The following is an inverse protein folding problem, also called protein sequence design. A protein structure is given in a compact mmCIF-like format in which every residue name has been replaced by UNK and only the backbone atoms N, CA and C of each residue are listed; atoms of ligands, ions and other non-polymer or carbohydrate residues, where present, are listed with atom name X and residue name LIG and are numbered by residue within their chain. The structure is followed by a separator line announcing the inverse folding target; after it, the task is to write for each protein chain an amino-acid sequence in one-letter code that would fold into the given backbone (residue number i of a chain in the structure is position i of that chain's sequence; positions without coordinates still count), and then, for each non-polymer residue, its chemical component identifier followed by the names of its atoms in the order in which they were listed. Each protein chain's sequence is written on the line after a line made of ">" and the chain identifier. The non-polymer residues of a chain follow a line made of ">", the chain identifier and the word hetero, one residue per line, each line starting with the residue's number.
data_IF_397707292736
#
_entry.id   IF_397707292736
#
_cell.length_a   1.000
_cell.length_b   1.000
_cell.length_c   1.000
_cell.angle_alpha   90.00
_cell.angle_beta   90.00
_cell.angle_gamma   90.00
#
_symmetry.space_group_name_H-M   'P 1'
#
loop_
_entity.id
_entity.type
_entity.pdbx_description
1 polymer ?
#
# COMPACT_ATOMS: atom_id res chain seq x y z
N UNK A 1 5.25 -38.28 -99.58
CA UNK A 1 6.05 -38.58 -99.78
C UNK A 1 7.50 -38.88 -99.34
N UNK A 2 8.05 -39.83 -98.34
CA UNK A 2 9.08 -40.83 -98.28
C UNK A 2 10.47 -40.38 -98.46
N UNK A 3 11.55 -40.44 -97.30
CA UNK A 3 12.52 -41.01 -97.61
C UNK A 3 12.96 -40.16 -97.14
N UNK A 4 13.44 -41.05 -95.67
CA UNK A 4 14.93 -42.34 -95.38
C UNK A 4 16.23 -41.76 -95.28
N UNK A 5 17.03 -41.74 -94.16
CA UNK A 5 18.25 -41.33 -93.35
C UNK A 5 19.37 -41.72 -93.69
N UNK A 6 20.19 -41.45 -93.79
CA UNK A 6 21.87 -41.25 -93.58
C UNK A 6 22.39 -42.05 -92.51
N UNK A 7 23.12 -42.80 -92.95
CA UNK A 7 23.86 -44.00 -91.86
C UNK A 7 24.66 -43.62 -90.63
N UNK A 8 24.68 -44.18 -89.30
CA UNK A 8 25.92 -44.18 -88.88
C UNK A 8 27.33 -44.57 -88.72
N UNK A 9 27.99 -44.42 -88.25
CA UNK A 9 29.10 -45.19 -88.16
C UNK A 9 29.55 -45.58 -86.87
N UNK A 10 30.42 -46.96 -86.54
CA UNK A 10 29.88 -47.71 -85.63
C UNK A 10 30.99 -47.13 -84.43
N UNK A 11 31.48 -47.71 -83.50
CA UNK A 11 31.79 -46.79 -82.34
C UNK A 11 32.96 -48.25 -82.04
N UNK A 12 34.21 -47.96 -81.83
CA UNK A 12 35.51 -48.38 -81.23
C UNK A 12 35.65 -48.41 -79.42
N UNK A 13 36.01 -49.60 -79.28
CA UNK A 13 35.71 -50.00 -77.58
C UNK A 13 36.94 -49.36 -76.71
N UNK A 14 36.51 -48.66 -75.51
CA UNK A 14 36.93 -48.14 -74.56
C UNK A 14 38.49 -48.32 -74.14
N UNK A 15 39.58 -47.74 -73.18
CA UNK A 15 39.68 -48.44 -71.91
C UNK A 15 39.28 -47.80 -70.84
N UNK A 16 38.85 -48.96 -69.67
CA UNK A 16 38.47 -48.47 -68.28
C UNK A 16 39.32 -47.54 -67.82
N UNK A 17 39.44 -46.69 -66.80
CA UNK A 17 40.14 -46.18 -65.55
C UNK A 17 39.81 -45.61 -64.65
N UNK A 18 39.27 -46.09 -63.64
CA UNK A 18 39.43 -45.63 -62.50
C UNK A 18 38.52 -44.82 -61.38
N UNK A 19 37.30 -45.57 -60.73
CA UNK A 19 36.17 -44.79 -60.21
C UNK A 19 37.03 -44.44 -58.89
N UNK A 20 37.56 -42.77 -58.06
CA UNK A 20 37.37 -42.41 -57.50
C UNK A 20 36.03 -42.43 -56.56
N UNK A 21 36.18 -42.79 -55.16
CA UNK A 21 35.50 -43.00 -54.35
C UNK A 21 34.50 -42.08 -53.68
N UNK A 22 33.26 -41.80 -53.75
CA UNK A 22 32.51 -41.06 -53.53
C UNK A 22 32.14 -40.96 -51.51
N UNK A 23 32.84 -40.02 -51.30
CA UNK A 23 32.55 -39.71 -49.95
C UNK A 23 32.10 -38.75 -49.60
N UNK A 24 30.65 -39.15 -49.25
CA UNK A 24 29.27 -38.10 -48.96
C UNK A 24 29.69 -37.59 -47.83
N UNK A 25 29.99 -36.10 -47.85
CA UNK A 25 29.77 -35.48 -46.51
C UNK A 25 28.40 -35.24 -46.21
N UNK A 26 28.34 -35.85 -44.89
CA UNK A 26 27.01 -35.62 -44.09
C UNK A 26 27.39 -34.32 -43.58
N UNK A 27 26.16 -33.52 -43.99
CA UNK A 27 26.35 -32.31 -43.14
C UNK A 27 25.58 -32.46 -41.88
N UNK A 28 26.42 -32.34 -40.91
CA UNK A 28 26.20 -32.09 -39.29
C UNK A 28 24.81 -31.21 -39.29
N UNK A 29 23.67 -32.20 -38.60
CA UNK A 29 22.60 -30.88 -37.83
C UNK A 29 23.27 -29.72 -37.15
N UNK A 30 22.55 -29.07 -38.06
CA UNK A 30 22.77 -27.33 -37.47
C UNK A 30 22.01 -27.42 -36.23
N UNK A 31 22.86 -27.82 -34.66
CA UNK A 31 22.41 -27.09 -33.72
C UNK A 31 22.26 -25.67 -33.25
N UNK A 32 20.48 -26.20 -33.72
CA UNK A 32 19.73 -24.48 -33.41
C UNK A 32 19.69 -24.55 -31.83
N UNK A 33 20.82 -23.87 -31.16
CA UNK A 33 20.73 -23.21 -30.06
C UNK A 33 19.69 -22.57 -29.87
N UNK A 34 18.50 -23.13 -28.96
CA UNK A 34 17.47 -22.44 -28.62
C UNK A 34 18.52 -21.33 -27.40
N UNK A 35 18.07 -20.21 -27.71
CA UNK A 35 18.45 -19.21 -26.11
C UNK A 35 17.69 -19.84 -25.12
N UNK A 36 17.91 -20.67 -24.34
CA UNK A 36 17.41 -20.96 -22.97
C UNK A 36 17.65 -19.20 -22.63
N UNK A 37 16.37 -18.43 -22.57
CA UNK A 37 16.61 -17.78 -21.70
C UNK A 37 16.11 -17.51 -20.42
N UNK A 38 17.33 -17.62 -19.31
CA UNK A 38 17.29 -17.83 -18.25
C UNK A 38 16.10 -17.11 -17.46
N UNK A 39 15.36 -18.02 -17.19
CA UNK A 39 13.88 -17.63 -16.67
C UNK A 39 14.01 -16.52 -15.11
N UNK A 40 13.54 -15.39 -15.06
CA UNK A 40 14.75 -14.61 -14.07
C UNK A 40 13.82 -14.98 -12.63
N UNK A 41 15.05 -15.71 -12.15
CA UNK A 41 14.78 -16.12 -10.89
C UNK A 41 13.47 -15.16 -10.02
N UNK A 42 12.49 -15.55 -9.67
CA UNK A 42 11.84 -15.16 -8.46
C UNK A 42 11.62 -15.05 -7.41
N UNK A 43 13.42 -14.77 -7.39
CA UNK A 43 14.30 -14.30 -6.38
C UNK A 43 13.62 -13.05 -5.25
N UNK A 44 13.02 -12.43 -5.80
CA UNK A 44 12.11 -11.40 -5.10
C UNK A 44 10.92 -11.32 -4.58
N UNK A 45 10.47 -12.56 -5.21
CA UNK A 45 9.26 -13.11 -4.35
C UNK A 45 9.55 -13.93 -3.37
N UNK A 46 10.47 -14.67 -3.46
CA UNK A 46 11.09 -15.70 -2.52
C UNK A 46 12.04 -14.72 -1.44
N UNK A 47 12.09 -13.29 -1.66
CA UNK A 47 12.82 -12.69 -0.58
C UNK A 47 11.48 -12.11 0.09
N UNK A 48 10.57 -11.90 -0.42
CA UNK A 48 9.30 -11.08 -0.12
C UNK A 48 8.64 -12.57 0.91
N UNK A 49 8.91 -13.90 0.47
CA UNK A 49 8.17 -14.38 1.58
C UNK A 49 8.84 -14.60 2.69
N UNK A 50 9.90 -14.55 2.69
CA UNK A 50 10.95 -14.83 3.92
C UNK A 50 10.93 -13.47 4.51
N UNK A 51 10.94 -12.51 4.29
CA UNK A 51 10.69 -11.25 5.17
C UNK A 51 8.89 -11.49 5.76
N UNK A 52 8.02 -11.72 4.53
CA UNK A 52 6.64 -11.92 5.52
C UNK A 52 6.71 -12.60 6.40
N UNK A 53 7.47 -13.74 6.50
CA UNK A 53 7.80 -15.08 7.90
C UNK A 53 8.10 -14.04 8.90
N UNK A 54 8.75 -12.73 9.13
CA UNK A 54 9.77 -12.89 10.14
C UNK A 54 8.79 -12.02 11.44
N UNK A 55 8.61 -12.95 12.80
CA UNK A 55 7.68 -12.45 13.72
C UNK A 55 7.30 -11.08 13.79
N UNK A 56 8.69 -10.11 13.59
CA UNK A 56 8.25 -8.78 13.50
C UNK A 56 8.19 -7.98 12.24
N UNK A 57 9.49 -8.26 12.02
CA UNK A 57 10.03 -7.29 10.56
C UNK A 57 8.62 -7.43 9.62
N UNK A 58 8.24 -8.64 9.29
CA UNK A 58 7.23 -9.60 8.35
C UNK A 58 6.03 -8.68 8.81
N UNK A 59 5.87 -8.57 9.75
CA UNK A 59 4.12 -8.03 10.24
C UNK A 59 3.96 -7.29 9.29
N UNK A 60 2.14 -7.58 8.88
CA UNK A 60 2.20 -6.61 7.69
C UNK A 60 3.11 -6.20 6.26
N UNK A 61 3.83 -7.21 5.61
CA UNK A 61 4.55 -6.77 4.94
C UNK A 61 4.14 -6.87 3.57
N UNK A 62 3.20 -8.16 3.63
CA UNK A 62 2.77 -8.85 2.54
C UNK A 62 1.24 -7.93 2.36
N UNK A 63 0.28 -7.08 3.07
CA UNK A 63 -0.07 -6.04 2.28
C UNK A 63 0.21 -4.95 1.52
N UNK A 64 1.80 -4.87 1.56
CA UNK A 64 2.22 -3.60 0.36
C UNK A 64 2.80 -4.50 -1.05
N UNK A 65 2.44 -5.94 -0.90
CA UNK A 65 2.99 -6.37 -1.63
C UNK A 65 2.06 -6.08 -3.31
N UNK A 66 2.89 -5.74 -4.56
CA UNK A 66 2.41 -5.43 -5.55
C UNK A 66 1.23 -3.92 -5.59
N UNK A 67 1.58 -2.79 -4.45
CA UNK A 67 0.70 -2.06 -4.54
C UNK A 67 1.61 -0.68 -5.39
N UNK A 68 0.98 -0.49 -6.06
CA UNK A 68 1.48 0.71 -6.92
C UNK A 68 1.49 2.30 -6.15
N UNK A 69 0.16 2.50 -5.51
CA UNK A 69 -0.07 3.26 -4.92
C UNK A 69 0.47 3.49 -3.34
N UNK A 70 0.33 2.16 -2.97
CA UNK A 70 1.63 2.40 -1.85
C UNK A 70 2.51 2.07 -1.52
N UNK A 71 2.80 1.85 -3.17
CA UNK A 71 4.64 2.05 -2.60
C UNK A 71 5.12 3.12 -3.81
N UNK A 72 4.51 3.61 -4.53
CA UNK A 72 4.97 4.94 -5.23
C UNK A 72 5.39 6.00 -4.70
N UNK A 73 5.61 6.19 -3.65
CA UNK A 73 6.74 7.27 -2.58
C UNK A 73 7.81 6.48 -2.74
N UNK A 74 8.11 5.61 -3.01
CA UNK A 74 9.35 4.63 -2.99
C UNK A 74 10.34 5.19 -4.24
N UNK A 75 9.94 5.16 -5.02
CA UNK A 75 10.83 5.27 -6.40
C UNK A 75 10.54 7.44 -6.48
N UNK A 76 10.07 8.04 -5.61
CA UNK A 76 10.04 9.63 -5.45
C UNK A 76 10.89 10.30 -4.86
N UNK A 77 11.97 10.27 -5.66
CA UNK A 77 13.09 10.85 -4.39
C UNK A 77 13.01 12.37 -4.16
N UNK A 78 12.83 13.41 -5.10
CA UNK A 78 12.57 14.78 -5.07
C UNK A 78 12.00 15.76 -4.40
N UNK A 79 10.85 14.63 -4.25
CA UNK A 79 10.32 15.60 -3.01
C UNK A 79 10.10 15.49 -1.31
N UNK A 80 11.19 14.47 -0.69
CA UNK A 80 11.06 14.81 0.30
C UNK A 80 12.69 14.81 1.04
N UNK A 81 12.95 15.40 2.62
CA UNK A 81 14.23 15.65 2.94
C UNK A 81 14.74 13.99 3.12
N UNK A 82 15.56 13.87 2.76
CA UNK A 82 16.12 12.43 3.49
C UNK A 82 15.71 11.73 4.37
N UNK A 83 16.25 13.01 5.91
CA UNK A 83 15.98 12.56 7.04
C UNK A 83 14.49 11.80 7.27
N UNK A 84 13.28 12.15 6.61
CA UNK A 84 12.11 11.63 6.76
C UNK A 84 11.96 10.47 6.04
N UNK A 85 12.31 10.57 4.45
CA UNK A 85 12.42 9.00 3.86
C UNK A 85 12.74 8.36 4.63
N UNK A 86 13.95 7.76 5.40
CA UNK A 86 14.77 7.09 6.35
C UNK A 86 14.17 6.79 6.73
N UNK A 87 13.10 7.35 7.99
CA UNK A 87 12.28 7.52 9.06
C UNK A 87 10.88 6.47 8.38
N UNK A 88 10.64 7.16 7.07
CA UNK A 88 8.99 6.52 6.72
C UNK A 88 10.17 4.97 5.96
N UNK A 89 11.00 4.33 5.39
CA UNK A 89 11.56 3.55 5.39
C UNK A 89 11.19 2.70 6.75
N UNK A 90 11.76 2.57 7.68
CA UNK A 90 11.54 2.06 8.74
C UNK A 90 10.31 1.91 9.85
N UNK A 91 9.49 2.85 9.26
CA UNK A 91 7.93 2.30 9.61
C UNK A 91 7.58 1.09 8.36
N UNK A 92 8.00 1.50 7.03
CA UNK A 92 7.29 0.38 6.27
C UNK A 92 7.87 -0.49 6.55
N UNK A 93 8.99 -1.29 7.14
CA UNK A 93 9.65 -2.13 7.12
C UNK A 93 9.66 -2.70 8.79
N UNK A 94 9.28 -2.33 9.35
CA UNK A 94 9.14 -2.34 11.02
C UNK A 94 10.17 -2.54 11.84
N UNK A 95 11.24 -1.67 10.98
CA UNK A 95 12.60 -1.76 12.26
C UNK A 95 12.66 -0.46 12.68
N UNK A 96 11.80 0.67 12.98
CA UNK A 96 11.55 1.56 13.98
C UNK A 96 12.54 1.28 15.26
N UNK A 97 13.34 1.91 15.87
CA UNK A 97 13.93 1.46 17.12
C UNK A 97 12.72 1.51 18.60
N UNK A 98 11.86 1.05 17.98
CA UNK A 98 10.99 0.78 19.09
C UNK A 98 11.39 -0.40 20.72
N UNK A 99 11.22 -0.23 21.98
CA UNK A 99 11.63 -1.38 22.78
C UNK A 99 11.20 -2.92 22.36
N UNK A 100 10.29 -2.80 22.01
CA UNK A 100 9.68 -3.81 21.39
C UNK A 100 10.94 -4.54 20.37
N UNK A 101 11.44 -4.03 19.67
CA UNK A 101 12.27 -4.05 18.16
C UNK A 101 13.65 -4.16 18.91
N UNK A 102 13.83 -3.29 19.67
CA UNK A 102 15.33 -3.26 20.50
C UNK A 102 15.93 -4.62 21.36
N UNK A 103 14.65 -4.91 21.93
CA UNK A 103 14.81 -6.02 23.28
C UNK A 103 14.72 -7.55 22.64
N UNK A 104 14.72 -7.38 21.14
CA UNK A 104 15.07 -8.87 20.98
C UNK A 104 16.52 -9.49 21.07
N UNK A 105 16.59 -10.85 21.51
CA UNK A 105 17.39 -11.52 21.64
C UNK A 105 17.62 -11.20 22.91
N UNK A 106 17.45 -10.68 23.75
CA UNK A 106 17.87 -9.79 25.06
C UNK A 106 16.52 -10.41 26.29
N UNK A 107 16.54 -11.34 26.75
CA UNK A 107 15.75 -12.14 27.26
C UNK A 107 15.42 -11.15 28.71
N UNK A 108 14.03 -10.81 29.58
CA UNK A 108 13.94 -10.25 30.64
C UNK A 108 14.43 -8.63 30.35
N UNK A 109 14.32 -8.03 29.26
CA UNK A 109 14.53 -6.37 28.72
C UNK A 109 12.59 -5.83 28.80
N UNK A 110 12.63 -4.61 29.24
CA UNK A 110 11.46 -4.00 29.49
C UNK A 110 11.36 -3.51 28.62
N UNK A 111 10.06 -3.88 27.91
CA UNK A 111 9.36 -3.97 26.48
C UNK A 111 7.98 -3.41 26.40
N UNK A 112 7.81 -2.65 27.78
CA UNK A 112 7.01 -1.76 28.09
C UNK A 112 6.90 -0.26 27.30
N UNK A 113 5.77 0.69 27.29
CA UNK A 113 6.23 1.74 26.50
C UNK A 113 7.00 2.57 27.64
N UNK A 114 7.16 3.83 26.91
CA UNK A 114 8.53 4.91 27.72
C UNK A 114 7.11 5.74 28.39
N UNK A 115 5.85 6.03 27.92
CA UNK A 115 5.52 6.98 28.30
C UNK A 115 3.71 6.78 28.99
N UNK A 116 3.46 5.68 28.58
CA UNK A 116 2.29 4.97 28.90
C UNK A 116 2.27 3.70 29.53
N UNK A 117 0.97 2.73 30.18
CA UNK A 117 1.29 1.79 30.82
C UNK A 117 1.07 0.70 30.19
N UNK A 118 1.09 0.80 28.32
CA UNK A 118 1.09 -0.19 27.81
C UNK A 118 2.25 -1.03 27.88
N UNK A 119 1.94 -2.72 27.62
CA UNK A 119 2.52 -3.86 28.26
C UNK A 119 3.55 -3.90 27.06
N UNK A 120 4.18 -3.43 25.85
CA UNK A 120 4.72 -3.93 24.73
C UNK A 120 4.74 -2.48 23.62
N UNK A 121 6.03 -1.40 23.83
CA UNK A 121 6.10 -0.47 22.85
C UNK A 121 6.30 -1.12 21.01
N UNK A 122 5.45 -0.96 20.75
CA UNK A 122 5.40 -1.68 19.00
C UNK A 122 4.93 -0.54 18.25
N UNK A 123 5.19 -0.50 16.77
CA UNK A 123 4.84 0.45 15.61
C UNK A 123 2.75 0.77 16.42
N UNK A 124 2.32 -0.56 15.87
CA UNK A 124 1.06 -0.55 16.09
C UNK A 124 0.60 0.16 17.60
N UNK A 125 1.42 0.28 18.64
CA UNK A 125 0.68 0.67 19.91
C UNK A 125 1.72 2.41 19.83
N UNK A 126 2.14 2.15 19.35
CA UNK A 126 2.62 4.04 18.92
C UNK A 126 1.67 5.05 18.58
N UNK A 127 1.84 3.89 17.09
CA UNK A 127 0.81 4.98 15.78
C UNK A 127 -0.62 4.52 16.07
N UNK A 128 -1.48 3.69 16.73
CA UNK A 128 -2.46 3.36 16.94
C UNK A 128 -2.84 4.16 18.09
N UNK A 129 -2.70 3.82 19.10
CA UNK A 129 -3.62 4.21 20.80
C UNK A 129 -1.91 5.09 21.89
N UNK A 130 -1.36 4.77 21.50
CA UNK A 130 -0.59 5.36 22.65
C UNK A 130 -0.71 6.97 22.77
N UNK A 131 -0.99 7.26 24.33
CA UNK A 131 -1.54 8.56 24.85
C UNK A 131 -0.58 9.91 23.96
N UNK A 132 0.47 9.48 24.23
CA UNK A 132 1.73 10.31 24.11
C UNK A 132 2.14 11.43 22.81
N UNK A 133 1.20 10.71 21.57
CA UNK A 133 0.76 11.21 20.28
C UNK A 133 -0.56 11.33 19.75
N UNK A 134 -1.64 10.93 20.79
CA UNK A 134 -2.87 11.88 20.74
C UNK A 134 -3.39 13.01 19.83
N UNK A 135 -2.59 13.95 19.98
CA UNK A 135 -2.65 14.80 19.19
C UNK A 135 -2.14 14.67 18.10
N UNK A 136 -1.48 14.40 17.76
CA UNK A 136 -0.45 14.08 16.18
C UNK A 136 -1.39 12.99 15.41
N UNK A 137 -1.77 12.06 16.22
CA UNK A 137 -3.39 11.29 16.09
C UNK A 137 -4.15 12.05 14.62
N UNK A 138 -4.76 12.91 15.77
CA UNK A 138 -5.53 13.55 15.42
C UNK A 138 -5.24 14.87 14.53
N UNK A 139 -4.31 15.38 14.49
CA UNK A 139 -3.94 15.92 13.55
C UNK A 139 -3.52 15.61 12.26
N UNK A 140 -3.37 13.87 12.14
CA UNK A 140 -3.05 13.30 11.03
C UNK A 140 -4.31 12.85 10.55
N UNK A 141 -5.37 12.82 11.54
CA UNK A 141 -6.83 12.66 10.92
C UNK A 141 -7.42 13.52 10.19
N UNK A 142 -7.25 14.41 10.78
CA UNK A 142 -8.13 16.00 10.10
C UNK A 142 -7.28 16.57 9.07
N UNK A 143 -6.08 16.09 8.85
CA UNK A 143 -5.26 16.38 7.55
C UNK A 143 -6.00 15.68 6.45
N UNK A 144 -5.98 14.32 6.56
CA UNK A 144 -6.96 13.43 5.30
C UNK A 144 -8.12 13.69 5.38
N UNK A 145 -8.81 14.50 6.09
CA UNK A 145 -10.55 14.24 5.95
C UNK A 145 -10.25 15.78 5.47
N UNK A 146 -9.50 16.70 5.26
CA UNK A 146 -9.59 18.04 5.08
C UNK A 146 -9.21 17.78 3.63
N UNK A 147 -8.14 17.11 3.15
CA UNK A 147 -7.59 16.35 1.67
C UNK A 147 -8.65 16.00 0.70
N UNK A 148 -9.71 15.05 1.40
CA UNK A 148 -10.88 14.16 0.87
C UNK A 148 -11.97 15.08 0.57
N UNK A 149 -12.28 16.25 1.48
CA UNK A 149 -13.42 17.29 1.64
C UNK A 149 -12.77 18.41 0.19
N UNK A 150 -11.81 18.30 0.58
CA UNK A 150 -11.28 19.54 -0.49
C UNK A 150 -11.57 18.50 -2.42
N UNK A 151 -11.10 17.32 -2.19
CA UNK A 151 -11.48 16.87 -3.73
C UNK A 151 -13.29 16.16 -3.92
N UNK A 152 -13.49 16.65 -2.70
CA UNK A 152 -15.86 16.60 -3.07
C UNK A 152 -15.76 17.73 -3.16
N UNK A 153 -15.62 19.18 -2.86
CA UNK A 153 -15.87 20.62 -2.76
C UNK A 153 -15.03 20.84 -4.71
N UNK A 154 -14.17 20.15 -5.12
CA UNK A 154 -14.15 20.58 -6.15
C UNK A 154 -15.00 19.62 -7.14
N UNK A 155 -15.23 18.64 -6.72
CA UNK A 155 -16.40 17.67 -7.79
C UNK A 155 -18.18 18.31 -7.21
N UNK A 156 -18.10 19.42 -6.63
CA UNK A 156 -19.35 20.23 -7.08
C UNK A 156 -20.18 19.58 -5.36
N UNK A 157 -19.58 18.57 -4.49
CA UNK A 157 -20.45 18.67 -3.70
C UNK A 157 -20.17 19.57 -2.03
N UNK A 158 -21.55 19.73 -1.48
CA UNK A 158 -21.37 20.51 -0.41
C UNK A 158 -20.91 19.40 0.92
N UNK A 159 -19.93 19.89 1.80
CA UNK A 159 -19.80 19.16 3.19
C UNK A 159 -19.29 19.75 4.07
N UNK A 160 -20.26 18.59 4.62
CA UNK A 160 -20.47 18.89 6.58
C UNK A 160 -18.64 17.99 7.10
N UNK A 161 -18.72 18.49 7.70
CA UNK A 161 -18.08 18.10 8.71
C UNK A 161 -18.39 17.76 10.00
N UNK A 162 -17.92 16.61 10.42
CA UNK A 162 -17.99 15.93 11.85
C UNK A 162 -20.29 16.73 12.25
N UNK A 163 -20.68 16.35 11.35
CA UNK A 163 -22.01 16.58 11.93
C UNK A 163 -22.48 15.88 13.58
N UNK A 164 -23.49 16.48 14.46
CA UNK A 164 -23.72 15.94 15.39
C UNK A 164 -25.02 15.59 14.97
N UNK A 165 -24.87 14.02 15.42
CA UNK A 165 -25.74 13.15 15.20
C UNK A 165 -26.65 12.52 16.28
N UNK A 166 -27.60 12.13 16.21
CA UNK A 166 -28.09 11.70 17.65
C UNK A 166 -28.97 10.18 17.11
N UNK A 167 -28.74 8.70 17.58
CA UNK A 167 -29.68 7.63 17.86
C UNK A 167 -30.50 8.17 18.50
N UNK A 168 -31.61 7.04 18.51
CA UNK A 168 -33.10 6.96 19.17
C UNK A 168 -32.79 6.87 20.83
N UNK A 169 -31.67 6.07 20.78
CA UNK A 169 -31.33 6.00 22.18
C UNK A 169 -30.68 7.39 22.72
N UNK A 170 -30.72 8.77 22.37
CA UNK A 170 -29.83 9.96 22.57
C UNK A 170 -28.48 9.53 22.04
N UNK A 171 -27.78 8.95 22.06
CA UNK A 171 -26.26 8.43 21.55
C UNK A 171 -25.44 9.55 20.80
N UNK A 172 -24.91 10.18 20.94
CA UNK A 172 -24.03 10.96 19.88
C UNK A 172 -23.34 10.34 18.83
N UNK A 173 -23.47 10.62 17.54
CA UNK A 173 -22.63 9.89 16.70
C UNK A 173 -21.81 11.84 15.98
N UNK A 174 -20.50 11.22 15.93
CA UNK A 174 -20.06 12.45 15.10
C UNK A 174 -19.36 11.47 13.83
N UNK A 175 -19.91 11.09 12.59
CA UNK A 175 -19.27 11.08 11.37
C UNK A 175 -17.88 12.22 10.79
N UNK A 176 -17.00 11.82 9.94
CA UNK A 176 -16.19 12.79 9.73
C UNK A 176 -16.63 13.46 8.56
N UNK A 177 -17.26 13.26 7.54
CA UNK A 177 -17.80 14.00 6.39
C UNK A 177 -18.74 13.43 5.66
N UNK A 178 -20.05 14.39 5.57
CA UNK A 178 -21.42 13.61 5.05
C UNK A 178 -21.02 15.20 3.80
N UNK A 179 -20.96 14.17 2.20
CA UNK A 179 -21.29 14.97 1.39
C UNK A 179 -22.48 14.59 0.75
N UNK A 180 -22.97 15.64 0.08
CA UNK A 180 -24.00 15.73 -0.50
C UNK A 180 -23.96 16.71 -2.08
N UNK A 181 -24.79 15.66 -2.88
CA UNK A 181 -25.03 16.54 -4.39
C UNK A 181 -26.49 15.45 -4.68
N UNK A 182 -26.81 16.37 -5.41
CA UNK A 182 -28.45 15.48 -6.44
C UNK A 182 -29.09 14.75 -5.99
N UNK A 183 -30.04 15.31 -4.54
CA UNK A 183 -29.96 14.31 -3.39
C UNK A 183 -29.46 12.94 -2.83
N UNK A 184 -28.21 12.77 -3.06
CA UNK A 184 -27.36 11.66 -2.29
C UNK A 184 -26.61 12.20 -1.72
N UNK A 185 -26.82 11.87 -0.12
CA UNK A 185 -25.48 11.74 0.97
C UNK A 185 -24.79 10.68 1.00
N UNK A 186 -23.24 11.14 0.90
CA UNK A 186 -22.48 10.00 1.38
C UNK A 186 -21.99 10.68 2.61
N UNK A 187 -21.87 9.56 3.08
CA UNK A 187 -21.26 9.42 4.92
C UNK A 187 -20.24 9.31 4.59
N UNK A 188 -18.60 9.18 4.66
CA UNK A 188 -17.70 9.12 4.91
C UNK A 188 -16.94 9.22 6.78
N UNK A 189 -16.65 7.92 6.69
CA UNK A 189 -15.57 7.81 8.21
C UNK A 189 -14.84 7.40 7.58
N UNK A 190 -13.51 8.42 7.93
CA UNK A 190 -11.93 8.08 8.32
C UNK A 190 -11.54 7.44 9.02
N UNK A 191 -10.51 6.22 8.75
CA UNK A 191 -9.81 5.72 9.58
C UNK A 191 -8.40 5.33 9.44
N UNK A 192 -7.19 5.46 10.47
CA UNK A 192 -5.89 5.21 9.87
C UNK A 192 -5.78 3.73 11.11
N UNK A 193 -5.55 2.75 10.22
CA UNK A 193 -4.82 1.44 11.40
C UNK A 193 -3.71 1.18 10.86
N UNK A 194 -2.88 0.55 11.70
CA UNK A 194 -1.66 -0.43 11.60
C UNK A 194 -1.96 -1.20 10.91
N UNK A 195 -1.23 -1.63 10.28
CA UNK A 195 -1.72 -2.62 8.97
C UNK A 195 -0.52 -4.19 9.84
N UNK A 196 -1.23 -4.67 11.07
CA UNK A 196 -0.42 -5.60 11.51
C UNK A 196 -0.93 -6.85 10.97
N UNK A 197 -2.07 -7.22 10.48
CA UNK A 197 -3.00 -8.15 9.46
C UNK A 197 -3.96 -8.02 8.89
N UNK A 198 -4.26 -8.75 7.84
CA UNK A 198 -5.32 -8.18 6.85
C UNK A 198 -6.62 -8.58 7.22
N UNK A 199 -7.12 -9.54 8.04
CA UNK A 199 -8.79 -9.29 8.86
C UNK A 199 -8.78 -8.23 9.90
N UNK A 200 -7.98 -7.91 10.37
CA UNK A 200 -8.17 -6.45 11.30
C UNK A 200 -8.54 -5.30 10.60
N UNK A 201 -8.15 -5.03 8.95
CA UNK A 201 -8.58 -4.28 8.25
C UNK A 201 -10.05 -3.99 7.71
N UNK A 202 -10.39 -5.22 7.03
CA UNK A 202 -12.05 -5.48 6.58
C UNK A 202 -12.91 -5.36 7.42
N UNK A 203 -12.60 -5.93 8.67
CA UNK A 203 -13.62 -5.80 9.68
C UNK A 203 -14.03 -4.17 10.00
N UNK A 204 -12.85 -3.66 10.42
CA UNK A 204 -13.18 -2.13 10.78
C UNK A 204 -14.24 -1.20 9.69
N UNK A 205 -13.86 -1.63 8.40
CA UNK A 205 -14.58 -0.81 7.09
C UNK A 205 -16.05 -0.96 7.31
N UNK A 206 -16.29 -2.36 7.23
CA UNK A 206 -17.81 -2.71 8.21
C UNK A 206 -18.22 -2.51 9.08
N UNK A 207 -17.43 -2.32 9.98
CA UNK A 207 -17.96 -1.91 11.39
C UNK A 207 -18.36 -0.15 11.66
N UNK A 208 -17.22 0.44 10.93
CA UNK A 208 -17.91 1.87 10.62
C UNK A 208 -19.24 1.99 10.06
N UNK A 209 -18.95 1.43 8.49
CA UNK A 209 -20.32 1.40 7.83
C UNK A 209 -21.88 0.98 8.58
N UNK A 210 -21.88 0.10 9.64
CA UNK A 210 -22.91 -0.06 10.08
C UNK A 210 -23.01 0.66 11.30
N UNK A 211 -22.35 1.06 11.93
CA UNK A 211 -22.57 2.33 12.78
C UNK A 211 -23.20 2.93 12.89
N UNK A 212 -23.28 3.68 11.50
CA UNK A 212 -24.60 5.02 11.11
C UNK A 212 -25.86 4.98 10.44
N UNK A 213 -25.85 3.35 10.24
CA UNK A 213 -27.20 2.79 9.68
C UNK A 213 -28.56 3.26 10.35
N UNK A 214 -28.27 3.41 11.22
CA UNK A 214 -29.81 3.36 12.84
C UNK A 214 -30.13 5.68 12.05
N UNK A 215 -28.86 5.99 11.83
CA UNK A 215 -29.15 7.38 11.74
C UNK A 215 -29.73 8.26 10.35
N UNK A 216 -29.89 7.21 9.33
CA UNK A 216 -30.68 7.99 8.22
C UNK A 216 -31.58 8.72 8.03
N UNK A 217 -32.48 8.93 8.69
CA UNK A 217 -33.35 9.93 9.21
C UNK A 217 -32.84 11.29 9.55
N UNK A 218 -31.98 10.96 10.68
CA UNK A 218 -31.33 12.36 10.67
C UNK A 218 -29.92 13.10 9.45
N UNK A 219 -29.39 12.09 9.15
CA UNK A 219 -29.08 12.56 7.38
C UNK A 219 -29.83 13.50 6.69
N UNK A 220 -30.65 12.49 6.49
CA UNK A 220 -31.57 13.13 5.35
C UNK A 220 -32.22 14.29 5.91
N UNK A 221 -32.89 14.88 7.07
CA UNK A 221 -32.79 15.62 7.72
C UNK A 221 -32.15 17.24 7.54
N UNK A 222 -30.81 16.75 8.07
CA UNK A 222 -29.43 17.58 7.46
C UNK A 222 -29.63 17.95 6.61
N UNK A 223 -29.43 17.15 5.44
CA UNK A 223 -28.76 17.23 4.06
C UNK A 223 -29.97 17.45 2.80
N UNK A 224 -31.41 16.91 3.44
CA UNK A 224 -32.31 17.39 2.51
C UNK A 224 -32.45 15.75 1.48
N UNK A 225 -31.52 14.95 1.11
CA UNK A 225 -30.94 13.74 0.59
C UNK A 225 -32.30 12.47 0.36
N UNK A 226 -32.06 12.31 -0.30
CA UNK A 226 -33.13 10.89 -0.88
C UNK A 226 -32.32 9.63 -0.37
N UNK A 227 -30.87 9.49 -1.07
CA UNK A 227 -30.16 8.60 -1.12
C UNK A 227 -29.27 8.91 0.38
N UNK A 228 -28.73 7.74 1.16
CA UNK A 228 -27.78 7.63 2.04
C UNK A 228 -26.56 6.63 1.95
N UNK A 229 -25.61 6.35 1.82
CA UNK A 229 -24.82 5.36 1.62
C UNK A 229 -23.78 5.78 2.66
N UNK A 230 -22.95 5.13 3.16
CA UNK A 230 -22.00 4.99 4.25
C UNK A 230 -20.61 4.23 3.84
N UNK A 231 -19.63 4.58 4.27
CA UNK A 231 -18.72 4.53 3.71
C UNK A 231 -17.87 4.10 4.87
N UNK A 232 -16.26 3.06 5.47
CA UNK A 232 -15.51 3.37 6.08
C UNK A 232 -14.27 3.48 5.27
N UNK A 233 -13.64 4.97 4.79
CA UNK A 233 -12.20 4.89 4.32
C UNK A 233 -10.90 4.68 5.16
N UNK A 234 -10.74 3.82 4.94
CA UNK A 234 -9.51 2.95 5.78
C UNK A 234 -8.28 3.21 4.79
N UNK A 235 -7.13 3.99 6.04
CA UNK A 235 -6.08 4.35 5.20
C UNK A 235 -4.98 3.69 6.24
N UNK A 236 -3.94 3.01 6.13
CA UNK A 236 -2.73 2.01 6.60
C UNK A 236 -1.76 3.62 7.12
N UNK A 237 -1.72 2.91 8.69
CA UNK A 237 -1.04 4.01 9.30
C UNK A 237 1.01 3.84 8.62
N UNK A 238 1.19 3.33 7.51
CA UNK A 238 2.57 2.67 7.18
C UNK A 238 1.84 3.33 5.48
N UNK A 239 0.99 3.76 5.26
CA UNK A 239 0.56 4.61 4.44
C UNK A 239 -0.24 3.51 3.32
N UNK A 240 -0.39 1.92 3.32
CA UNK A 240 -1.43 1.18 2.79
C UNK A 240 -2.99 1.87 2.39
N UNK A 241 -3.22 1.99 1.07
CA UNK A 241 -4.04 2.13 0.15
C UNK A 241 -5.37 0.94 0.35
N UNK A 242 -6.35 1.33 1.27
CA UNK A 242 -7.39 0.09 0.57
C UNK A 242 -8.54 0.56 -0.68
N UNK A 243 -8.36 -0.88 -0.96
CA UNK A 243 -9.01 -1.16 -2.28
C UNK A 243 -10.57 -0.22 -2.33
N UNK A 244 -11.25 -0.68 -0.94
CA UNK A 244 -12.78 0.34 -1.35
C UNK A 244 -13.11 1.48 -1.29
N UNK A 245 -11.84 2.14 -0.80
CA UNK A 245 -11.83 3.23 -0.73
C UNK A 245 -11.93 4.18 -2.39
N UNK A 246 -11.71 3.08 -3.68
CA UNK A 246 -11.79 2.99 -4.80
C UNK A 246 -13.33 3.79 -5.15
N UNK A 247 -14.03 3.26 -4.53
CA UNK A 247 -15.76 3.63 -4.75
C UNK A 247 -15.99 4.71 -4.08
N UNK A 248 -15.75 5.26 -3.11
CA UNK A 248 -15.57 6.59 -2.72
C UNK A 248 -15.63 7.13 -3.65
N UNK A 249 -13.76 7.25 -3.90
CA UNK A 249 -13.52 8.82 -5.36
C UNK A 249 -14.28 8.09 -6.34
N UNK A 250 -14.64 7.18 -6.90
CA UNK A 250 -15.68 7.40 -7.92
C UNK A 250 -17.25 7.80 -7.58
N UNK A 251 -17.84 7.39 -6.51
CA UNK A 251 -19.19 8.61 -6.23
C UNK A 251 -18.66 9.96 -5.71
N UNK A 252 -17.63 10.34 -5.61
CA UNK A 252 -17.36 11.49 -5.84
C UNK A 252 -17.71 12.15 -6.47
N UNK A 253 -17.11 11.71 -7.89
CA UNK A 253 -17.06 11.70 -9.82
C UNK A 253 -15.60 12.13 -10.19
N UNK A 254 -14.39 11.63 -9.08
CA UNK A 254 -12.66 11.81 -9.54
C UNK A 254 -12.57 11.10 -11.17
N UNK A 255 -11.79 11.71 -11.73
CA UNK A 255 -11.82 11.23 -13.06
C UNK A 255 -10.52 9.82 -13.01
N UNK A 256 -10.13 8.95 -13.46
CA UNK A 256 -9.05 8.08 -13.02
C UNK A 256 -7.71 8.50 -12.77
N UNK A 257 -7.29 9.11 -13.95
CA UNK A 257 -6.16 9.46 -13.50
C UNK A 257 -5.99 10.30 -11.76
N UNK A 258 -7.54 11.21 -11.51
CA UNK A 258 -7.41 12.26 -10.56
C UNK A 258 -7.09 11.09 -9.30
N UNK A 259 -8.28 10.31 -9.33
CA UNK A 259 -8.00 9.25 -8.32
C UNK A 259 -7.11 8.67 -7.58
N UNK A 260 -5.77 8.05 -8.70
CA UNK A 260 -4.97 7.57 -8.91
C UNK A 260 -3.90 8.66 -7.68
N UNK A 261 -3.73 10.24 -8.10
CA UNK A 261 -3.06 11.34 -8.00
C UNK A 261 -3.83 11.09 -6.26
N UNK A 262 -4.97 11.20 -5.97
CA UNK A 262 -5.36 12.00 -4.98
C UNK A 262 -5.21 10.18 -3.74
N UNK A 263 -5.17 9.57 -4.61
CA UNK A 263 -4.90 8.00 -3.43
C UNK A 263 -3.33 7.99 -2.96
N UNK A 264 -2.53 8.16 -3.98
CA UNK A 264 -0.86 8.35 -3.88
C UNK A 264 -1.11 9.84 -2.42
N UNK A 265 -1.72 10.78 -2.57
CA UNK A 265 -1.42 11.85 -2.16
C UNK A 265 -2.08 11.61 -0.12
N UNK A 266 -3.15 10.73 -0.32
CA UNK A 266 -3.46 10.54 0.77
C UNK A 266 -2.66 9.04 1.56
N UNK A 267 -2.65 8.18 0.81
CA UNK A 267 -1.44 7.06 1.09
C UNK A 267 -0.17 7.82 1.93
N UNK A 268 0.45 8.95 0.90
CA UNK A 268 1.57 9.63 1.52
C UNK A 268 1.95 10.16 2.91
N UNK A 269 0.33 11.56 2.83
CA UNK A 269 0.14 11.75 3.86
C UNK A 269 -0.04 11.15 5.18
N UNK A 270 -1.13 10.28 5.07
CA UNK A 270 -0.82 9.06 6.38
C UNK A 270 0.37 8.67 6.59
N UNK A 271 1.21 7.87 5.76
CA UNK A 271 2.54 8.05 6.10
C UNK A 271 3.50 9.25 7.07
N UNK A 272 3.36 9.98 6.38
CA UNK A 272 4.03 11.40 6.74
C UNK A 272 3.93 11.75 8.01
N UNK A 273 2.28 11.73 8.37
CA UNK A 273 2.08 11.64 9.85
C UNK A 273 2.30 11.17 10.65
N UNK A 274 2.47 10.12 10.77
CA UNK A 274 3.11 8.47 11.01
C UNK A 274 4.68 9.06 11.54
N UNK A 275 5.63 9.42 10.67
CA UNK A 275 7.15 9.75 10.61
C UNK A 275 6.62 11.34 11.66
N UNK A 276 5.86 12.48 11.73
CA UNK A 276 6.21 12.71 12.93
C UNK A 276 5.67 12.71 14.22
N UNK A 277 4.44 11.76 14.12
CA UNK A 277 4.42 11.09 15.11
C UNK A 277 5.74 10.21 16.44
N UNK A 278 6.15 9.21 15.40
CA UNK A 278 7.59 8.55 15.48
C UNK A 278 8.03 9.70 16.06
N UNK A 279 8.67 10.72 15.47
CA UNK A 279 9.78 12.49 16.08
C UNK A 279 9.47 12.29 17.27
N UNK A 280 8.29 13.00 17.61
CA UNK A 280 7.07 13.64 18.56
C UNK A 280 7.53 12.51 19.77
N UNK A 281 7.49 11.36 19.50
CA UNK A 281 7.40 9.82 20.53
C UNK A 281 8.95 10.21 21.10
N UNK A 282 9.70 10.49 20.19
CA UNK A 282 11.30 9.91 20.30
C UNK A 282 12.24 11.35 21.03
N UNK A 283 10.89 12.69 20.56
CA UNK A 283 11.22 13.90 21.35
C UNK A 283 11.07 14.23 22.77
N UNK A 284 10.11 13.45 23.20
CA UNK A 284 9.43 13.33 24.77
C UNK A 284 10.13 12.46 25.08
N UNK A 285 10.57 11.86 24.87
CA UNK A 285 11.37 10.92 26.21
C UNK A 285 12.73 11.32 26.02
N UNK A 286 13.29 12.42 24.97
CA UNK A 286 14.45 12.99 25.45
C UNK A 286 14.60 14.04 26.30
N UNK A 287 13.37 14.46 26.05
CA UNK A 287 13.24 15.84 27.33
C UNK A 287 12.82 15.45 28.64
N UNK A 288 12.45 14.05 29.02
CA UNK A 288 11.63 13.86 30.67
C UNK A 288 12.65 12.93 30.71
N UNK A 289 14.12 12.34 29.98
CA UNK A 289 15.14 12.05 30.17
C UNK A 289 16.23 12.82 30.51
N UNK A 290 15.99 13.95 30.28
CA UNK A 290 17.23 15.67 30.84
C UNK A 290 16.45 15.63 31.86
N UNK A 291 15.08 15.77 32.08
CA UNK A 291 14.44 16.30 33.43
C UNK A 291 15.17 15.56 34.51
N UNK A 292 14.70 14.17 34.44
CA UNK A 292 14.94 12.96 35.27
C UNK A 292 16.47 13.17 35.90
N UNK A 293 17.61 13.39 34.76
CA UNK A 293 19.01 13.71 34.99
C UNK A 293 18.90 14.96 35.75
N UNK A 294 17.94 16.13 36.04
CA UNK A 294 18.56 17.45 36.77
C UNK A 294 18.16 17.60 37.41
N UNK A 295 17.44 16.02 38.67
CA UNK A 295 17.14 16.53 40.14
C UNK A 295 18.76 15.71 40.53
N UNK A 296 19.06 16.77 41.63
CA UNK A 296 19.87 16.27 42.51
C UNK A 296 19.97 15.01 43.70
N UNK A 297 20.83 14.04 43.58
CA UNK A 297 20.40 12.59 44.29
C UNK A 297 19.90 14.02 45.90
N UNK A 298 18.85 12.93 46.29
CA UNK A 298 18.70 13.18 47.58
C UNK A 298 19.54 12.97 48.91
#
# INVERSE_FOLDING_TARGET
>A
MSSVPRFKEPEAPKPLEVQDPQVAAQEAPRVVLTKVIPQPSNWKDEEHSKWAQLCCQGEGVELFRNGPVSNGWISNRGRLAERLRIVALKLRSNVYPTRKFLGRGQAGTNIGCWHCTHPRETLGHILGICPAVQEARILRHNKLCKILAAEGKKCEWTVFYEPHLRNAAGELHKPDLVFVRDGTALVVDVTVRYEGGAASLLTAAAEKAAKYLDLNAQIQELTGAKQVTYFGFLLGARGKWHADNWQVLSKLGLSNSRKEQVARLLSWRALLGSVDMVNIFASRHRQESLSDEALPPD
#
